data_IF_898394123471
#
_entry.id   IF_898394123471
#
_cell.length_a   1.000
_cell.length_b   1.000
_cell.length_c   1.000
_cell.angle_alpha   90.00
_cell.angle_beta   90.00
_cell.angle_gamma   90.00
#
_symmetry.space_group_name_H-M   'P 1'
#
loop_
_entity.id
_entity.type
_entity.pdbx_description
1 polymer ?
#
# COMPACT_ATOMS: atom_id res chain seq x y z
N UNK A 1 3.66 -14.58 8.49
CA UNK A 1 2.88 -15.03 7.90
C UNK A 1 3.15 -14.62 6.75
N UNK A 2 3.33 -15.12 5.93
CA UNK A 2 4.06 -14.66 5.02
C UNK A 2 3.31 -14.79 4.04
N UNK A 3 3.35 -13.54 3.26
CA UNK A 3 2.51 -13.42 2.35
C UNK A 3 2.67 -13.95 1.31
N UNK A 4 2.65 -14.04 0.62
CA UNK A 4 2.62 -14.31 -0.72
C UNK A 4 3.24 -13.64 -2.06
N UNK A 5 4.20 -13.17 -1.98
CA UNK A 5 3.99 -13.24 -2.36
C UNK A 5 3.57 -12.57 -3.95
N UNK A 6 2.52 -12.47 -4.80
CA UNK A 6 2.10 -12.25 -5.74
C UNK A 6 1.99 -11.01 -5.41
N UNK A 7 2.39 -9.71 -5.70
CA UNK A 7 2.04 -8.35 -5.12
C UNK A 7 1.49 -7.87 -6.16
N UNK A 8 0.50 -7.17 -6.26
CA UNK A 8 -0.66 -6.76 -7.13
C UNK A 8 -0.12 -4.84 -7.21
N UNK A 9 0.50 -4.53 -6.60
CA UNK A 9 0.94 -3.37 -6.77
C UNK A 9 2.25 -3.48 -7.93
N UNK A 10 1.96 -2.76 -8.82
CA UNK A 10 3.00 -2.61 -10.50
C UNK A 10 4.69 -2.32 -10.03
N UNK A 11 5.40 -2.62 -10.12
CA UNK A 11 6.89 -2.14 -10.50
C UNK A 11 7.27 -0.69 -10.63
N UNK A 12 6.78 -0.87 -11.77
CA UNK A 12 7.14 0.53 -12.74
C UNK A 12 6.96 1.91 -11.96
N UNK A 13 5.43 2.43 -11.80
CA UNK A 13 4.84 3.38 -11.31
C UNK A 13 5.85 3.57 -9.82
N UNK A 14 6.18 2.39 -9.13
CA UNK A 14 6.95 2.45 -7.80
C UNK A 14 8.57 2.89 -8.27
N UNK A 15 8.89 2.06 -8.88
CA UNK A 15 10.58 3.05 -9.47
C UNK A 15 9.96 4.25 -10.01
N UNK A 16 9.30 4.44 -10.28
CA UNK A 16 9.01 6.25 -10.83
C UNK A 16 8.68 7.44 -9.64
N UNK A 17 7.73 6.30 -8.54
CA UNK A 17 8.39 7.21 -7.17
C UNK A 17 9.75 7.31 -6.60
N UNK A 18 10.44 6.84 -6.72
CA UNK A 18 11.90 7.10 -6.61
C UNK A 18 12.43 8.11 -7.32
N UNK A 19 12.20 7.53 -8.31
CA UNK A 19 12.78 8.47 -9.14
C UNK A 19 12.76 9.98 -9.10
N UNK A 20 11.10 10.35 -9.14
CA UNK A 20 10.90 11.28 -9.04
C UNK A 20 11.25 12.41 -7.49
N UNK A 21 11.85 11.41 -6.59
CA UNK A 21 12.39 11.91 -5.08
C UNK A 21 13.76 12.01 -5.57
N UNK A 22 13.95 11.95 -6.31
CA UNK A 22 15.37 12.29 -6.54
C UNK A 22 16.66 11.22 -6.74
N UNK A 23 16.22 10.12 -6.65
CA UNK A 23 16.75 8.62 -7.16
C UNK A 23 17.28 8.79 -8.83
N UNK A 24 18.37 9.21 -8.77
CA UNK A 24 19.43 8.96 -10.27
C UNK A 24 18.85 7.41 -10.85
N UNK A 25 19.20 6.09 -9.84
CA UNK A 25 19.00 5.09 -10.68
C UNK A 25 18.52 4.16 -9.34
N UNK A 26 17.75 3.04 -9.79
CA UNK A 26 17.09 2.68 -8.74
C UNK A 26 17.08 0.92 -8.88
N UNK A 27 17.81 0.42 -8.39
CA UNK A 27 17.91 -1.38 -8.71
C UNK A 27 17.10 -2.34 -8.57
N UNK A 28 16.60 -3.20 -9.00
CA UNK A 28 15.46 -4.00 -9.10
C UNK A 28 15.51 -4.55 -7.62
N UNK A 29 16.06 -4.39 -7.29
CA UNK A 29 15.64 -5.12 -5.87
C UNK A 29 15.45 -4.10 -4.95
N UNK A 30 15.73 -2.72 -4.90
CA UNK A 30 15.22 -1.56 -4.25
C UNK A 30 13.98 -1.70 -4.43
N UNK A 31 13.39 -1.75 -5.79
CA UNK A 31 12.32 -1.71 -6.43
C UNK A 31 11.36 -2.85 -5.85
N UNK A 32 11.92 -3.88 -5.44
CA UNK A 32 11.23 -5.18 -5.17
C UNK A 32 10.86 -5.16 -3.47
N UNK A 33 12.01 -4.31 -2.37
CA UNK A 33 12.03 -4.10 -1.34
C UNK A 33 11.08 -3.12 -1.08
N UNK A 34 10.87 -1.82 -2.20
CA UNK A 34 9.49 -0.83 -1.91
C UNK A 34 8.46 -1.72 -2.10
N UNK A 35 7.91 -2.45 -3.22
CA UNK A 35 6.66 -2.48 -3.26
C UNK A 35 6.18 -3.50 -2.21
N UNK A 36 6.98 -4.43 -1.62
CA UNK A 36 7.02 -5.33 -0.75
C UNK A 36 6.50 -4.25 0.30
N UNK A 37 7.39 -3.48 1.03
CA UNK A 37 6.98 -2.61 2.41
C UNK A 37 5.73 -1.73 1.55
N UNK A 38 5.12 -1.31 0.70
CA UNK A 38 3.94 -0.35 0.24
C UNK A 38 3.15 -1.68 0.43
N UNK A 39 3.05 -3.02 0.02
CA UNK A 39 2.25 -3.78 0.02
C UNK A 39 1.58 -4.42 1.44
N UNK A 40 2.74 -4.11 2.20
CA UNK A 40 2.60 -4.67 3.92
C UNK A 40 1.67 -3.19 4.17
N UNK A 41 1.82 -2.37 4.18
CA UNK A 41 1.17 -0.89 4.55
C UNK A 41 -0.26 -1.11 4.32
N UNK A 42 -0.77 -1.62 2.81
CA UNK A 42 -1.46 -1.27 2.03
C UNK A 42 -2.74 -2.02 2.65
N UNK A 43 -1.72 -3.47 3.15
CA UNK A 43 -2.88 -4.41 3.37
C UNK A 43 -3.13 -3.86 4.87
N UNK A 44 -2.22 -3.29 5.73
CA UNK A 44 -2.53 -3.05 7.03
C UNK A 44 -3.77 -1.76 7.00
N UNK A 45 -3.71 -1.07 6.13
CA UNK A 45 -4.50 0.07 6.10
C UNK A 45 -5.89 -0.15 5.77
N UNK A 46 -5.90 -1.45 4.50
CA UNK A 46 -7.31 -2.13 4.38
C UNK A 46 -8.12 -2.51 5.29
N UNK A 47 -7.13 -3.99 6.14
CA UNK A 47 -8.06 -4.34 6.92
C UNK A 47 -8.55 -3.42 8.19
N UNK A 48 -7.94 -2.24 8.52
CA UNK A 48 -8.88 -1.20 9.04
C UNK A 48 -9.76 -0.38 8.93
N UNK A 49 -9.58 0.21 7.43
CA UNK A 49 -10.26 0.66 6.00
C UNK A 49 -11.98 -0.10 6.51
N UNK A 50 -11.65 -1.81 6.14
CA UNK A 50 -12.74 -2.10 6.11
C UNK A 50 -13.55 -2.22 7.48
N UNK A 51 -12.69 -2.20 9.01
CA UNK A 51 -13.18 -2.41 10.11
C UNK A 51 -13.96 -1.22 9.86
N UNK A 52 -13.35 -0.15 9.77
CA UNK A 52 -14.26 1.23 9.80
C UNK A 52 -15.71 1.60 9.37
N UNK A 53 -15.51 0.72 8.04
CA UNK A 53 -17.02 0.61 7.22
C UNK A 53 -17.49 -0.19 7.92
N UNK A 54 -17.36 -1.26 8.82
CA UNK A 54 -18.49 -2.39 9.22
C UNK A 54 -19.20 -1.64 10.11
N UNK A 55 -17.79 -1.02 11.24
CA UNK A 55 -18.73 -0.52 12.29
C UNK A 55 -19.81 0.23 12.10
N UNK A 56 -19.66 1.22 10.73
CA UNK A 56 -20.73 2.21 10.35
C UNK A 56 -21.96 1.50 9.85
N UNK A 57 -21.52 0.32 9.71
CA UNK A 57 -22.88 -0.39 9.06
C UNK A 57 -23.06 -0.15 7.84
N UNK A 58 -22.16 -0.11 6.69
CA UNK A 58 -21.79 0.10 5.72
C UNK A 58 -21.33 -0.91 4.62
N UNK A 59 -21.36 -1.35 3.42
CA UNK A 59 -20.76 -2.28 2.83
C UNK A 59 -19.32 -2.15 2.13
N UNK A 60 -19.78 -0.75 1.90
CA UNK A 60 -18.98 0.17 1.23
C UNK A 60 -17.83 1.06 1.79
N UNK A 61 -16.66 0.46 1.39
CA UNK A 61 -15.58 1.49 2.06
C UNK A 61 -15.28 2.50 1.16
N UNK A 62 -15.60 3.75 2.05
CA UNK A 62 -14.71 5.13 1.29
C UNK A 62 -13.62 6.00 1.70
N UNK A 63 -13.68 6.58 0.85
CA UNK A 63 -12.57 7.35 1.31
C UNK A 63 -12.11 7.58 2.83
N UNK A 64 -13.15 7.92 3.65
CA UNK A 64 -12.93 8.39 4.57
C UNK A 64 -12.43 7.43 5.65
N UNK A 65 -13.05 6.64 5.21
CA UNK A 65 -12.27 5.43 5.79
C UNK A 65 -10.75 5.12 5.80
N UNK A 66 -10.65 5.07 4.39
CA UNK A 66 -8.81 5.32 4.02
C UNK A 66 -8.08 6.11 5.07
N UNK A 67 -8.55 7.56 4.83
CA UNK A 67 -7.87 8.12 5.18
C UNK A 67 -7.47 8.29 6.69
N UNK A 68 -8.51 7.73 7.58
CA UNK A 68 -8.65 7.54 8.83
C UNK A 68 -7.64 6.13 9.49
N UNK A 69 -7.75 5.37 8.66
CA UNK A 69 -7.40 3.93 9.04
C UNK A 69 -5.59 4.18 8.26
N UNK A 70 -5.22 5.30 7.28
CA UNK A 70 -4.06 5.73 7.28
C UNK A 70 -3.39 6.62 8.23
N UNK A 71 -4.13 7.35 9.66
CA UNK A 71 -3.49 7.85 10.04
C UNK A 71 -2.58 7.41 11.40
N UNK A 72 -3.09 6.38 11.27
CA UNK A 72 -2.70 5.68 13.03
C UNK A 72 -0.78 5.22 12.68
#
# INVERSE_FOLDING_TARGET
MTRKQTTIIPKAPVAQILLDNGAKRVSADAVDSFVEVLSDIAEEIAIHAVKIAKHSGRKTVQDGDVKLAAKH
#
